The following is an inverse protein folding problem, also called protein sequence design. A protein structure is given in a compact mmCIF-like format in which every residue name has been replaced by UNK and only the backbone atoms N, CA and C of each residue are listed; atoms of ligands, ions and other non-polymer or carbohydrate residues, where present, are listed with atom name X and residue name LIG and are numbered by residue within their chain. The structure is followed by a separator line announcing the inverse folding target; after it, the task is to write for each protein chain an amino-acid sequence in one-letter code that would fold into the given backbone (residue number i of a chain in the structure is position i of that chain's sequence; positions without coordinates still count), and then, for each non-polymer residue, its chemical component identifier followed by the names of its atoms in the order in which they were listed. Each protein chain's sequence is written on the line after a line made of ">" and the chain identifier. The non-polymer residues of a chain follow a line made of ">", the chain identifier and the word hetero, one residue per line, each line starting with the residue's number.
data_IF_843422426615
#
_entry.id   IF_843422426615
#
_cell.length_a   1.000
_cell.length_b   1.000
_cell.length_c   1.000
_cell.angle_alpha   90.00
_cell.angle_beta   90.00
_cell.angle_gamma   90.00
#
_symmetry.space_group_name_H-M   'P 1'
#
loop_
_entity.id
_entity.type
_entity.pdbx_description
1 polymer ?
#
# COMPACT_ATOMS: atom_id res chain seq x y z
N UNK A 1 -43.67 46.68 -1.33
CA UNK A 1 -42.41 46.67 -2.15
C UNK A 1 -42.71 46.80 -3.86
N UNK A 2 -42.13 47.85 -4.87
CA UNK A 2 -42.42 47.97 -5.82
C UNK A 2 -42.49 46.50 -6.82
N UNK A 3 -43.42 46.82 -7.91
CA UNK A 3 -43.71 45.96 -8.64
C UNK A 3 -42.27 45.39 -9.37
N UNK A 4 -41.43 46.72 -9.57
CA UNK A 4 -40.34 46.87 -10.43
C UNK A 4 -38.85 46.04 -9.75
N UNK A 5 -39.26 46.10 -8.53
CA UNK A 5 -38.33 45.33 -7.69
C UNK A 5 -38.99 43.90 -7.45
N UNK A 6 -39.83 43.29 -7.39
CA UNK A 6 -40.17 42.22 -7.37
C UNK A 6 -40.23 41.21 -8.88
N UNK A 7 -39.90 42.17 -10.30
CA UNK A 7 -39.42 41.38 -11.15
C UNK A 7 -38.05 40.77 -11.70
N UNK A 8 -37.49 41.94 -11.10
CA UNK A 8 -36.34 42.13 -10.74
C UNK A 8 -35.24 41.02 -10.26
N UNK A 9 -36.29 40.42 -9.08
CA UNK A 9 -35.72 39.63 -8.07
C UNK A 9 -36.33 38.41 -8.55
N UNK A 10 -37.28 38.04 -9.31
CA UNK A 10 -37.87 36.93 -10.07
C UNK A 10 -36.71 37.03 -10.86
N UNK A 11 -36.81 37.50 -11.70
CA UNK A 11 -35.55 37.65 -12.68
C UNK A 11 -33.91 37.37 -12.25
N UNK A 12 -33.41 37.50 -11.26
CA UNK A 12 -32.32 37.11 -10.97
C UNK A 12 -32.20 35.42 -9.72
N UNK A 13 -33.47 35.22 -9.16
CA UNK A 13 -33.65 34.17 -8.95
C UNK A 13 -33.72 32.82 -10.12
N UNK A 14 -34.39 33.13 -11.34
CA UNK A 14 -34.56 32.28 -12.53
C UNK A 14 -33.10 32.16 -12.87
N UNK A 15 -32.48 32.84 -13.05
CA UNK A 15 -31.36 33.21 -13.67
C UNK A 15 -29.96 32.32 -12.58
N UNK A 16 -29.58 32.65 -11.31
CA UNK A 16 -29.08 31.59 -10.25
C UNK A 16 -29.51 30.66 -10.07
N UNK A 17 -30.65 30.20 -10.60
CA UNK A 17 -31.73 28.54 -10.51
C UNK A 17 -30.79 27.97 -11.90
N UNK A 18 -31.18 28.82 -13.29
CA UNK A 18 -30.54 28.12 -14.30
C UNK A 18 -29.58 27.87 -13.70
N UNK A 19 -28.40 28.80 -13.49
CA UNK A 19 -27.07 28.47 -12.90
C UNK A 19 -26.56 27.59 -12.16
N UNK A 20 -27.48 27.15 -11.32
CA UNK A 20 -27.35 26.00 -10.56
C UNK A 20 -27.47 24.44 -11.29
N UNK A 21 -28.58 24.88 -11.75
CA UNK A 21 -28.72 23.63 -12.70
C UNK A 21 -27.39 23.02 -13.60
N UNK A 22 -26.96 24.08 -14.54
CA UNK A 22 -25.59 23.79 -15.44
C UNK A 22 -24.85 23.31 -14.41
N UNK A 23 -24.42 23.82 -13.55
CA UNK A 23 -23.24 23.45 -12.65
C UNK A 23 -23.22 22.08 -12.11
N UNK A 24 -24.71 21.64 -11.96
CA UNK A 24 -25.06 20.17 -11.08
C UNK A 24 -24.78 19.20 -12.53
N UNK A 25 -24.98 20.07 -13.45
CA UNK A 25 -24.82 19.12 -14.70
C UNK A 25 -23.75 18.83 -15.06
N UNK A 26 -23.02 19.99 -15.01
CA UNK A 26 -21.04 19.69 -14.80
C UNK A 26 -20.78 19.09 -14.23
N UNK A 27 -21.14 19.09 -12.97
CA UNK A 27 -20.49 18.50 -11.71
C UNK A 27 -20.88 16.57 -12.10
N UNK A 28 -22.20 16.61 -12.45
CA UNK A 28 -22.45 15.11 -12.72
C UNK A 28 -21.77 14.60 -13.77
N UNK A 29 -21.96 14.86 -14.76
CA UNK A 29 -21.22 14.40 -16.42
C UNK A 29 -19.67 14.24 -16.15
N UNK A 30 -19.29 15.10 -15.03
CA UNK A 30 -17.62 15.30 -14.91
C UNK A 30 -16.88 14.13 -14.01
N UNK A 31 -18.19 13.71 -13.03
CA UNK A 31 -17.67 13.01 -11.85
C UNK A 31 -18.49 11.70 -12.43
N UNK A 32 -19.34 11.56 -13.27
CA UNK A 32 -20.06 10.22 -13.65
C UNK A 32 -19.13 9.35 -14.28
N UNK A 33 -19.33 8.34 -13.97
CA UNK A 33 -18.67 6.95 -15.19
C UNK A 33 -19.38 6.71 -16.14
N UNK A 34 -20.78 6.80 -16.23
CA UNK A 34 -21.37 6.90 -17.19
C UNK A 34 -20.65 7.29 -18.64
N UNK A 35 -19.91 8.55 -18.94
CA UNK A 35 -19.68 8.78 -19.87
C UNK A 35 -17.95 8.18 -20.04
N UNK A 36 -17.44 7.75 -19.11
CA UNK A 36 -15.99 7.30 -19.32
C UNK A 36 -15.75 6.34 -20.48
N UNK A 37 -15.07 5.73 -20.99
CA UNK A 37 -14.78 4.38 -21.38
C UNK A 37 -14.81 3.45 -20.49
N UNK A 38 -14.75 2.29 -20.16
CA UNK A 38 -14.69 1.59 -18.88
C UNK A 38 -12.89 1.27 -19.20
N UNK A 39 -12.29 1.35 -18.00
CA UNK A 39 -11.30 0.23 -18.03
C UNK A 39 -11.09 -1.03 -18.11
N UNK A 40 -9.97 -1.19 -18.94
CA UNK A 40 -10.21 -3.21 -19.40
C UNK A 40 -8.64 -3.12 -18.47
N UNK A 41 -8.87 -4.53 -18.41
CA UNK A 41 -8.09 -5.17 -17.47
C UNK A 41 -8.13 -5.49 -16.15
N UNK A 42 -7.61 -6.59 -15.56
CA UNK A 42 -7.85 -7.15 -14.06
C UNK A 42 -7.23 -5.86 -13.45
N UNK A 43 -7.74 -5.79 -12.11
CA UNK A 43 -7.26 -4.94 -11.02
C UNK A 43 -5.70 -5.23 -10.55
N UNK A 44 -5.10 -4.07 -10.24
CA UNK A 44 -3.32 -4.51 -9.73
C UNK A 44 -3.15 -4.98 -8.77
N UNK A 45 -2.62 -6.05 -8.40
CA UNK A 45 -2.40 -6.95 -7.16
C UNK A 45 -1.45 -6.46 -6.16
N UNK A 46 -1.14 -6.17 -5.53
CA UNK A 46 -0.44 -5.66 -4.29
C UNK A 46 -0.29 -7.12 -3.09
N UNK A 47 0.79 -7.62 -3.49
CA UNK A 47 0.95 -8.85 -2.22
C UNK A 47 1.66 -8.63 -0.56
N UNK A 48 1.04 -8.23 0.55
CA UNK A 48 1.63 -7.79 1.83
C UNK A 48 2.44 -8.96 1.62
N UNK A 49 3.89 -8.34 1.89
CA UNK A 49 5.09 -9.26 2.69
C UNK A 49 5.09 -10.36 1.62
N UNK A 50 5.06 -10.31 0.47
CA UNK A 50 5.14 -11.72 -0.50
C UNK A 50 3.71 -12.72 0.39
N UNK A 51 3.80 -14.00 0.07
CA UNK A 51 3.27 -15.20 0.77
C UNK A 51 3.60 -15.79 1.46
N UNK A 52 3.29 -15.03 2.60
CA UNK A 52 3.39 -15.48 4.37
C UNK A 52 2.11 -15.98 5.06
N UNK A 53 2.40 -16.48 6.38
CA UNK A 53 1.75 -17.03 6.85
C UNK A 53 0.54 -15.92 7.26
N UNK A 54 -1.14 -16.64 7.65
CA UNK A 54 -1.77 -15.77 7.97
C UNK A 54 -1.79 -16.22 9.47
N UNK A 55 -2.53 -14.97 9.92
CA UNK A 55 -2.87 -15.08 11.19
C UNK A 55 -4.34 -14.52 11.88
N UNK A 56 -4.67 -14.49 13.10
CA UNK A 56 -5.88 -14.24 13.93
C UNK A 56 -5.71 -12.96 13.78
N UNK A 57 -6.70 -12.28 13.94
CA UNK A 57 -6.66 -10.52 13.91
C UNK A 57 -7.33 -10.26 14.71
N UNK A 58 -7.84 -10.92 15.81
CA UNK A 58 -8.84 -11.11 17.05
C UNK A 58 -7.47 -10.24 18.11
N UNK A 59 -7.95 -8.65 18.46
CA UNK A 59 -7.37 -8.42 19.60
C UNK A 59 -6.19 -8.60 19.18
N UNK A 60 -5.51 -7.91 18.02
CA UNK A 60 -4.49 -7.16 17.62
C UNK A 60 -3.89 -6.12 17.95
N UNK A 61 -2.81 -5.86 18.41
CA UNK A 61 -1.94 -4.76 18.68
C UNK A 61 -0.72 -3.99 18.43
N UNK A 62 -0.15 -2.95 18.14
CA UNK A 62 1.38 -2.64 17.05
C UNK A 62 2.33 -4.02 17.76
N UNK A 63 2.24 -4.47 18.82
CA UNK A 63 3.47 -5.71 19.56
C UNK A 63 2.72 -6.61 19.40
N UNK A 64 1.84 -7.09 19.17
CA UNK A 64 1.22 -8.45 19.04
C UNK A 64 2.24 -9.35 18.17
N UNK A 65 2.94 -10.43 18.79
CA UNK A 65 3.62 -11.28 18.23
C UNK A 65 2.56 -12.51 17.24
N UNK A 66 2.97 -11.92 16.21
CA UNK A 66 1.80 -12.52 15.01
C UNK A 66 2.04 -14.17 14.80
N UNK A 67 3.91 -14.38 14.95
CA UNK A 67 4.12 -15.63 14.62
C UNK A 67 3.43 -16.37 15.41
N UNK A 68 3.23 -16.08 16.63
CA UNK A 68 2.29 -17.25 17.90
C UNK A 68 1.12 -17.40 17.83
N UNK A 69 0.41 -17.18 16.88
CA UNK A 69 -0.64 -17.22 16.45
C UNK A 69 -0.97 -17.30 15.28
N UNK A 70 -0.31 -17.99 13.69
CA UNK A 70 -0.57 -18.38 13.08
C UNK A 70 -1.60 -19.24 12.89
N UNK A 71 -2.88 -18.99 12.18
CA UNK A 71 -3.55 -20.08 11.32
C UNK A 71 -2.86 -21.82 11.03
N UNK A 72 -3.62 -22.90 10.92
CA UNK A 72 -2.59 -24.14 10.02
C UNK A 72 -1.72 -23.67 8.71
N UNK A 73 -0.77 -24.15 8.89
CA UNK A 73 0.34 -23.73 7.55
C UNK A 73 -0.12 -24.53 6.85
N UNK A 74 -0.86 -23.60 5.34
CA UNK A 74 -1.14 -23.95 4.16
C UNK A 74 -0.13 -23.93 3.19
N UNK A 75 0.97 -23.83 3.39
CA UNK A 75 2.27 -23.60 2.64
C UNK A 75 3.28 -23.29 3.63
N UNK A 76 4.66 -23.10 2.88
CA UNK A 76 6.14 -23.42 3.43
C UNK A 76 6.21 -22.12 3.44
N UNK A 77 6.41 -21.00 3.03
CA UNK A 77 6.68 -19.31 3.00
C UNK A 77 6.47 -18.69 4.31
N UNK A 78 7.22 -18.13 4.68
CA UNK A 78 7.77 -17.22 5.43
C UNK A 78 7.84 -15.59 4.81
N UNK A 79 7.15 -14.64 5.82
CA UNK A 79 6.66 -13.46 4.98
C UNK A 79 8.57 -12.56 4.65
N UNK A 80 8.26 -11.79 4.21
CA UNK A 80 9.61 -11.38 3.84
C UNK A 80 10.74 -11.94 3.29
N UNK A 81 10.64 -13.33 2.48
CA UNK A 81 11.36 -13.63 2.53
C UNK A 81 11.65 -13.79 0.53
N UNK A 82 13.08 -13.78 0.29
CA UNK A 82 12.60 -14.24 -1.20
C UNK A 82 12.20 -15.41 -1.36
N UNK A 83 12.08 -16.18 -1.03
CA UNK A 83 10.80 -17.48 -1.31
C UNK A 83 9.22 -17.17 -1.30
N UNK A 84 8.92 -16.39 -0.54
CA UNK A 84 7.46 -15.81 -0.21
C UNK A 84 7.01 -14.73 -1.50
N UNK A 85 8.28 -13.97 -1.91
CA UNK A 85 8.16 -12.81 -2.89
C UNK A 85 8.23 -13.56 -4.28
N UNK A 86 8.74 -14.55 -4.63
CA UNK A 86 8.66 -15.43 -5.75
C UNK A 86 7.19 -16.34 -5.88
N UNK A 87 7.09 -16.88 -4.68
CA UNK A 87 5.33 -17.62 -4.92
C UNK A 87 4.36 -16.56 -5.05
N UNK A 88 4.51 -14.97 -4.71
CA UNK A 88 3.74 -14.09 -4.85
C UNK A 88 3.69 -13.57 -6.09
N UNK A 89 4.58 -13.67 -7.21
CA UNK A 89 4.81 -12.85 -8.28
C UNK A 89 4.31 -14.22 -9.18
N UNK A 90 4.36 -15.39 -8.70
CA UNK A 90 4.53 -16.84 -9.47
C UNK A 90 2.70 -17.42 -9.46
N UNK A 91 2.21 -16.53 -8.21
CA UNK A 91 0.87 -16.48 -8.24
C UNK A 91 0.22 -15.82 -8.65
N UNK A 92 0.61 -14.11 -9.58
CA UNK A 92 0.01 -13.18 -10.25
C UNK A 92 0.29 -12.17 -9.20
N UNK A 93 0.63 -11.26 -8.62
CA UNK A 93 1.28 -10.47 -7.99
C UNK A 93 2.11 -9.17 -8.62
N UNK A 94 1.22 -8.14 -9.19
CA UNK A 94 2.08 -7.00 -9.63
C UNK A 94 2.88 -6.48 -9.00
N UNK A 95 2.74 -6.53 -7.59
CA UNK A 95 3.56 -5.34 -6.76
C UNK A 95 3.90 -6.82 -5.33
N UNK A 96 5.11 -6.40 -4.93
CA UNK A 96 4.75 -7.16 -3.45
C UNK A 96 5.26 -5.77 -2.47
N UNK A 97 4.87 -6.04 -1.40
CA UNK A 97 5.24 -5.30 -0.48
C UNK A 97 6.18 -5.89 1.06
N UNK A 98 7.14 -5.16 1.34
CA UNK A 98 8.14 -5.46 2.38
C UNK A 98 8.59 -4.61 2.89
N UNK A 99 9.23 -5.00 3.99
CA UNK A 99 9.47 -3.88 5.48
C UNK A 99 10.78 -3.81 5.69
N UNK A 100 11.67 -2.82 6.22
CA UNK A 100 13.05 -3.07 6.08
C UNK A 100 13.06 -2.42 7.58
N UNK A 101 14.57 -2.52 7.81
CA UNK A 101 14.93 -2.15 9.42
C UNK A 101 16.39 -2.44 8.90
N UNK A 102 17.11 -0.87 9.41
CA UNK A 102 18.67 -0.80 8.82
C UNK A 102 19.41 -1.72 10.16
N UNK A 103 20.83 -1.94 10.10
CA UNK A 103 21.29 -3.08 10.02
C UNK A 103 21.99 -2.61 11.36
N UNK A 104 23.05 -3.25 11.89
CA UNK A 104 24.32 -2.39 12.76
C UNK A 104 25.40 -1.91 11.43
N UNK A 105 25.94 -2.90 10.45
CA UNK A 105 26.79 -2.44 9.43
C UNK A 105 26.06 -1.66 8.32
N UNK A 106 24.91 -1.06 8.40
CA UNK A 106 24.26 -0.08 7.79
C UNK A 106 23.61 -0.26 6.50
N UNK A 107 23.44 -1.30 6.44
CA UNK A 107 22.81 -2.23 5.43
C UNK A 107 20.86 -2.24 5.93
N UNK A 108 20.18 -2.80 4.52
CA UNK A 108 18.44 -2.66 5.38
C UNK A 108 18.42 -4.19 5.25
N UNK A 109 17.67 -4.93 6.58
CA UNK A 109 17.28 -6.09 6.30
C UNK A 109 15.96 -5.98 5.99
N UNK A 110 15.54 -7.24 5.85
CA UNK A 110 13.96 -7.45 5.51
C UNK A 110 13.25 -7.94 6.08
N UNK A 111 12.78 -7.27 7.11
CA UNK A 111 12.01 -8.09 8.35
C UNK A 111 11.19 -6.95 9.16
N UNK A 112 9.90 -8.02 9.03
CA UNK A 112 8.90 -7.02 9.84
C UNK A 112 9.08 -6.34 11.38
N UNK A 113 8.87 -7.04 12.16
CA UNK A 113 8.84 -6.91 13.76
C UNK A 113 10.18 -5.74 14.16
N UNK A 114 10.48 -5.14 15.33
CA UNK A 114 11.32 -4.16 16.00
C UNK A 114 12.25 -4.72 16.52
N UNK A 115 11.87 -6.09 17.12
CA UNK A 115 12.76 -7.30 17.87
C UNK A 115 12.81 -8.78 17.41
N UNK A 116 13.61 -8.95 17.85
CA UNK A 116 14.12 -10.78 17.18
C UNK A 116 12.90 -11.65 17.75
N UNK A 117 12.68 -11.66 19.14
CA UNK A 117 12.51 -12.53 19.89
C UNK A 117 10.73 -13.18 19.22
N UNK A 118 10.14 -12.47 18.56
CA UNK A 118 8.72 -13.56 18.62
C UNK A 118 8.73 -14.52 17.09
N UNK A 119 9.87 -13.84 16.31
CA UNK A 119 10.14 -15.05 15.42
C UNK A 119 11.05 -15.98 15.36
N UNK A 120 12.08 -15.26 15.85
CA UNK A 120 13.69 -16.02 15.70
C UNK A 120 13.62 -16.42 17.01
N UNK A 121 14.96 -17.27 16.77
CA UNK A 121 15.87 -17.79 18.23
C UNK A 121 16.74 -17.27 19.22
N UNK A 122 16.58 -15.65 18.85
CA UNK A 122 16.93 -14.50 19.44
C UNK A 122 16.87 -13.64 20.13
N UNK A 123 17.52 -12.89 20.75
CA UNK A 123 16.98 -11.43 21.31
C UNK A 123 17.27 -9.94 20.86
N UNK A 124 16.87 -9.00 21.02
CA UNK A 124 17.35 -7.72 20.16
C UNK A 124 16.79 -6.85 19.17
N UNK A 125 17.28 -6.14 19.08
CA UNK A 125 17.12 -5.12 17.61
C UNK A 125 17.76 -5.61 16.49
N UNK A 126 16.57 -5.58 15.46
CA UNK A 126 17.66 -5.92 14.25
C UNK A 126 18.56 -4.71 14.07
N UNK A 127 18.79 -4.02 14.62
CA UNK A 127 19.44 -2.95 14.35
C UNK A 127 21.20 -3.09 15.40
N UNK A 128 21.14 -4.19 16.25
CA UNK A 128 22.52 -4.39 17.23
C UNK A 128 22.79 -5.48 16.33
N UNK A 129 22.44 -5.73 15.30
CA UNK A 129 23.27 -7.02 13.92
C UNK A 129 24.05 -6.80 13.02
N UNK A 130 24.87 -7.02 12.91
CA UNK A 130 25.27 -6.79 11.22
C UNK A 130 24.23 -8.00 10.56
N UNK A 131 23.99 -7.49 9.05
CA UNK A 131 23.46 -8.58 8.01
C UNK A 131 23.97 -10.24 7.77
N UNK A 132 25.15 -10.02 8.37
CA UNK A 132 25.69 -11.28 8.36
C UNK A 132 25.41 -12.23 9.70
N UNK A 133 25.28 -11.27 10.37
CA UNK A 133 24.76 -12.52 12.18
C UNK A 133 23.32 -12.44 11.67
N UNK A 134 22.56 -11.65 10.66
CA UNK A 134 20.85 -11.84 10.75
C UNK A 134 20.64 -13.09 9.35
N UNK A 135 21.47 -13.80 9.12
CA UNK A 135 21.57 -14.78 8.05
C UNK A 135 21.18 -16.24 8.92
N UNK A 136 22.55 -15.99 10.30
CA UNK A 136 22.18 -17.09 11.04
C UNK A 136 21.47 -17.53 11.79
N UNK A 137 20.51 -16.48 11.68
CA UNK A 137 19.47 -16.71 12.83
C UNK A 137 17.90 -17.59 11.70
N UNK A 138 17.54 -18.41 12.62
CA UNK A 138 16.18 -18.90 12.36
C UNK A 138 15.27 -18.02 12.49
N UNK A 139 14.47 -17.23 11.32
CA UNK A 139 13.60 -16.55 11.51
C UNK A 139 12.14 -17.04 11.28
N UNK A 140 12.02 -18.59 11.68
CA UNK A 140 10.58 -19.80 11.50
C UNK A 140 10.71 -19.93 12.73
N UNK A 141 11.52 -19.54 14.03
CA UNK A 141 11.64 -20.32 14.93
C UNK A 141 10.20 -20.07 15.98
N UNK A 142 9.48 -19.43 15.69
CA UNK A 142 8.10 -18.95 16.96
C UNK A 142 7.23 -18.78 16.15
N UNK A 143 6.94 -19.75 14.76
CA UNK A 143 5.87 -19.95 13.96
C UNK A 143 4.64 -20.88 15.03
N UNK A 144 4.09 -20.76 15.51
CA UNK A 144 3.33 -22.05 15.99
C UNK A 144 1.45 -21.34 15.47
N UNK A 145 0.86 -22.42 15.49
CA UNK A 145 -0.54 -22.22 15.17
C UNK A 145 -1.83 -23.56 16.50
N UNK A 146 -0.79 -24.12 17.40
CA UNK A 146 -1.98 -24.43 18.72
C UNK A 146 -1.40 -24.23 19.66
N UNK A 147 -0.45 -22.33 20.10
CA UNK A 147 -0.27 -21.89 21.21
C UNK A 147 1.25 -22.54 21.99
N UNK A 148 1.97 -23.04 21.17
CA UNK A 148 2.95 -23.31 21.41
C UNK A 148 3.70 -25.14 21.91
N UNK A 149 2.57 -25.67 21.32
CA UNK A 149 2.60 -27.38 21.43
C UNK A 149 3.73 -27.94 19.85
N UNK A 150 3.21 -27.24 18.70
CA UNK A 150 4.44 -27.22 17.71
C UNK A 150 4.98 -26.17 17.09
N UNK A 151 6.11 -26.32 16.27
CA UNK A 151 6.65 -24.91 16.02
C UNK A 151 6.65 -25.61 14.30
N UNK A 152 6.03 -25.32 13.40
CA UNK A 152 6.45 -25.77 12.42
C UNK A 152 7.20 -25.65 11.17
N UNK A 153 7.69 -24.57 11.69
CA UNK A 153 8.99 -23.57 10.61
C UNK A 153 10.52 -23.59 11.68
N UNK A 154 10.27 -24.23 12.95
CA UNK A 154 11.94 -24.09 13.66
C UNK A 154 12.94 -25.21 12.14
N UNK A 155 14.11 -24.66 12.05
CA UNK A 155 15.11 -24.98 11.70
C UNK A 155 15.30 -24.66 10.22
N UNK A 156 14.16 -23.90 9.63
CA UNK A 156 13.56 -23.75 8.17
C UNK A 156 13.87 -22.57 7.84
N UNK A 157 14.24 -21.45 8.66
CA UNK A 157 14.05 -20.31 8.90
C UNK A 157 15.67 -19.63 8.24
N UNK A 158 16.86 -20.70 8.75
CA UNK A 158 18.02 -19.81 8.69
C UNK A 158 18.35 -19.77 7.45
N UNK A 159 19.22 -18.34 7.21
CA UNK A 159 19.66 -18.08 6.02
C UNK A 159 17.89 -17.51 5.18
N UNK A 160 16.84 -17.43 5.73
CA UNK A 160 15.97 -16.55 5.11
C UNK A 160 15.86 -15.25 4.66
N UNK A 161 16.21 -14.41 6.27
CA UNK A 161 16.46 -13.33 5.80
C UNK A 161 17.45 -12.67 4.82
N UNK A 162 16.83 -11.68 3.96
CA UNK A 162 17.92 -11.15 3.16
C UNK A 162 17.91 -9.87 3.17
N UNK A 163 18.84 -8.98 2.41
CA UNK A 163 19.32 -8.01 2.53
C UNK A 163 18.27 -7.13 1.20
N UNK A 164 17.74 -5.96 1.44
CA UNK A 164 16.94 -5.01 0.61
C UNK A 164 18.07 -5.54 -0.81
N UNK A 165 19.23 -5.03 -0.29
CA UNK A 165 19.94 -5.38 -2.12
C UNK A 165 20.37 -6.73 -2.48
N UNK A 166 19.44 -8.16 -2.29
CA UNK A 166 19.78 -9.46 -2.23
C UNK A 166 18.05 -9.53 -3.19
N UNK A 167 17.13 -8.73 -2.69
CA UNK A 167 16.24 -9.12 -2.94
C UNK A 167 15.94 -7.95 -4.58
N UNK A 168 16.26 -6.65 -4.39
CA UNK A 168 16.47 -6.18 -5.63
C UNK A 168 17.34 -6.30 -6.79
N UNK A 169 18.33 -7.20 -5.98
CA UNK A 169 19.43 -7.71 -7.18
C UNK A 169 19.12 -9.14 -7.78
N UNK A 170 17.75 -10.41 -7.00
CA UNK A 170 17.23 -11.22 -6.94
C UNK A 170 15.72 -11.47 -8.24
N UNK A 171 15.07 -10.25 -8.44
CA UNK A 171 14.08 -9.72 -8.63
C UNK A 171 14.39 -8.24 -9.60
N UNK A 172 15.07 -8.42 -10.55
CA UNK A 172 15.36 -7.18 -11.48
C UNK A 172 14.32 -5.93 -11.88
N UNK A 173 13.36 -7.25 -12.01
CA UNK A 173 12.08 -5.80 -12.78
C UNK A 173 11.04 -6.27 -11.90
N UNK A 174 11.29 -6.48 -10.85
CA UNK A 174 9.83 -6.81 -9.54
C UNK A 174 9.82 -5.52 -9.51
N UNK A 175 8.40 -5.25 -8.99
CA UNK A 175 7.64 -3.99 -8.60
C UNK A 175 7.78 -4.50 -6.90
N UNK A 176 8.19 -3.34 -6.07
CA UNK A 176 7.99 -3.33 -4.38
C UNK A 176 7.27 -2.12 -4.26
N UNK A 177 6.66 -2.39 -2.78
CA UNK A 177 6.36 -1.40 -2.26
C UNK A 177 7.36 -1.19 -0.67
N UNK A 178 8.13 -0.38 -0.66
CA UNK A 178 9.19 -0.46 0.79
C UNK A 178 8.76 0.50 1.97
N UNK A 179 8.52 -0.35 3.20
CA UNK A 179 8.29 0.15 4.14
C UNK A 179 9.21 0.37 5.22
N UNK A 180 9.38 1.78 5.35
CA UNK A 180 10.18 2.26 6.26
C UNK A 180 9.06 2.10 7.90
N UNK A 181 9.81 1.09 8.44
CA UNK A 181 8.78 0.69 9.91
C UNK A 181 9.23 2.24 11.13
N UNK A 182 10.01 2.72 11.18
CA UNK A 182 10.49 3.99 11.84
C UNK A 182 9.97 5.20 11.68
N UNK A 183 10.19 6.20 12.77
CA UNK A 183 9.36 7.77 12.15
C UNK A 183 10.63 8.27 11.89
N UNK A 184 12.34 7.99 12.25
CA UNK A 184 13.42 8.36 11.80
C UNK A 184 13.96 8.78 10.34
N UNK A 185 13.67 10.54 10.19
CA UNK A 185 14.46 10.57 9.23
C UNK A 185 15.78 10.39 8.91
N UNK A 186 16.60 10.14 9.53
CA UNK A 186 17.83 9.45 9.55
C UNK A 186 17.67 7.90 8.60
N UNK A 187 16.85 7.16 8.57
CA UNK A 187 16.60 6.08 7.98
C UNK A 187 16.24 6.49 6.12
N UNK A 188 15.13 7.14 6.29
CA UNK A 188 14.63 8.26 4.87
C UNK A 188 16.12 8.28 4.29
N UNK A 189 16.93 9.39 4.72
CA UNK A 189 18.51 9.85 3.77
C UNK A 189 19.11 8.58 3.74
N UNK A 190 19.27 8.03 4.48
CA UNK A 190 19.98 6.66 4.62
C UNK A 190 19.74 5.33 3.20
N UNK A 191 18.00 5.54 3.00
CA UNK A 191 17.56 4.58 2.14
C UNK A 191 17.52 6.09 0.85
N UNK A 192 17.39 7.00 0.72
CA UNK A 192 17.54 8.13 -0.99
C UNK A 192 18.95 7.58 -1.12
N UNK A 193 19.88 7.71 -0.17
CA UNK A 193 21.31 7.60 -0.25
C UNK A 193 21.20 5.76 -1.57
N UNK A 194 20.88 4.97 -0.80
CA UNK A 194 21.07 3.50 -1.34
C UNK A 194 20.44 3.64 -2.97
N UNK A 195 18.82 4.15 -2.89
CA UNK A 195 18.18 4.13 -3.84
C UNK A 195 18.69 5.13 -4.86
N UNK A 196 18.92 6.23 -4.86
CA UNK A 196 19.96 7.17 -5.55
C UNK A 196 20.72 6.36 -6.52
N UNK A 197 21.49 5.44 -6.06
CA UNK A 197 22.52 4.50 -6.89
C UNK A 197 21.73 3.78 -8.30
N UNK A 198 20.50 3.33 -7.81
CA UNK A 198 19.86 2.89 -8.95
C UNK A 198 19.22 3.51 -10.35
N UNK A 199 19.42 2.95 -11.42
CA UNK A 199 18.92 3.38 -12.51
C UNK A 199 17.58 3.78 -12.68
N UNK A 200 17.16 4.92 -13.13
CA UNK A 200 16.39 5.99 -13.08
C UNK A 200 14.58 4.82 -13.03
N UNK A 201 15.34 3.69 -14.30
CA UNK A 201 14.20 2.78 -14.74
C UNK A 201 13.65 1.63 -13.89
N UNK A 202 14.76 1.37 -12.71
CA UNK A 202 14.65 0.43 -11.36
C UNK A 202 13.90 1.06 -10.35
N UNK A 203 14.13 2.71 -10.41
CA UNK A 203 13.60 3.24 -9.47
C UNK A 203 11.53 3.82 -9.69
N UNK A 204 11.40 3.70 -10.82
CA UNK A 204 10.23 3.71 -11.32
C UNK A 204 8.73 2.50 -11.31
N UNK A 205 10.22 1.43 -10.67
CA UNK A 205 9.31 0.06 -10.35
C UNK A 205 9.39 0.50 -8.66
N UNK A 206 9.94 0.90 -7.47
CA UNK A 206 9.48 1.12 -6.40
C UNK A 206 8.79 2.35 -5.99
N UNK A 207 8.54 1.89 -5.09
CA UNK A 207 7.03 2.56 -4.07
C UNK A 207 8.06 2.68 -3.01
N UNK A 208 8.32 3.71 -1.80
CA UNK A 208 8.82 3.70 -0.64
C UNK A 208 7.50 4.67 0.30
N UNK A 209 6.89 3.91 1.34
CA UNK A 209 6.38 4.37 2.44
C UNK A 209 6.51 4.13 3.90
N UNK A 210 6.33 5.14 5.00
CA UNK A 210 6.00 4.57 5.98
C UNK A 210 5.65 6.37 7.00
N UNK A 211 6.46 6.62 8.02
CA UNK A 211 6.33 7.25 8.63
C UNK A 211 6.81 8.96 7.71
N UNK A 212 6.25 9.79 8.56
CA UNK A 212 5.64 11.26 7.82
C UNK A 212 7.59 11.99 7.80
N UNK A 213 8.20 11.64 8.78
CA UNK A 213 9.57 11.91 8.56
C UNK A 213 10.56 11.40 8.10
N UNK A 214 10.93 10.08 7.59
CA UNK A 214 11.57 9.52 6.75
C UNK A 214 11.07 9.42 5.68
N UNK A 215 9.70 9.61 5.33
CA UNK A 215 9.45 9.42 3.90
C UNK A 215 9.39 11.00 2.97
N UNK A 216 9.35 12.41 4.23
CA UNK A 216 9.79 13.49 3.79
C UNK A 216 11.21 13.61 3.57
N UNK A 217 12.02 12.89 4.43
CA UNK A 217 13.58 13.09 4.23
C UNK A 217 13.96 12.36 2.72
N UNK A 218 13.47 11.43 2.64
CA UNK A 218 13.34 10.47 1.44
C UNK A 218 12.88 11.25 0.21
N UNK A 219 11.91 11.84 0.30
CA UNK A 219 11.39 12.61 -0.77
C UNK A 219 12.18 13.97 -0.93
N UNK A 220 12.87 14.58 -0.21
CA UNK A 220 13.60 15.60 -0.01
C UNK A 220 15.00 15.26 -0.95
N UNK A 221 15.39 14.25 -1.02
CA UNK A 221 16.78 13.74 -1.42
C UNK A 221 16.72 13.03 -2.47
N UNK A 222 15.64 12.15 -3.11
CA UNK A 222 15.33 11.45 -4.52
C UNK A 222 13.77 11.73 -4.38
N UNK A 223 13.43 12.89 -5.33
CA UNK A 223 12.01 13.40 -5.21
C UNK A 223 11.30 12.81 -6.45
N UNK A 224 12.03 12.24 -7.39
CA UNK A 224 11.66 11.33 -8.33
C UNK A 224 11.02 9.64 -7.52
N UNK A 225 10.95 9.42 -6.56
CA UNK A 225 10.65 8.20 -6.46
C UNK A 225 8.79 8.20 -5.85
N UNK A 226 8.14 7.01 -5.86
CA UNK A 226 6.69 7.55 -5.49
C UNK A 226 6.60 6.90 -3.91
N UNK A 227 5.80 8.45 -3.04
CA UNK A 227 6.41 7.94 -2.11
C UNK A 227 5.04 7.92 -0.92
N UNK A 228 4.63 7.43 0.30
CA UNK A 228 3.33 7.34 0.84
C UNK A 228 3.56 7.69 2.18
N UNK A 229 2.92 8.57 2.78
CA UNK A 229 2.86 8.70 4.17
C UNK A 229 1.79 9.41 4.51
N UNK A 230 1.19 9.23 5.83
CA UNK A 230 -0.12 9.95 6.19
C UNK A 230 -0.06 11.30 5.69
N UNK A 231 0.83 12.14 5.96
CA UNK A 231 0.89 13.38 5.31
C UNK A 231 0.55 13.56 4.14
N UNK A 232 0.98 13.11 3.19
CA UNK A 232 1.55 13.15 1.57
C UNK A 232 -0.33 12.65 1.51
N UNK A 233 -0.88 11.35 1.77
CA UNK A 233 -2.26 10.86 1.75
C UNK A 233 -2.81 11.90 1.78
N UNK A 234 -3.21 12.75 3.35
CA UNK A 234 -4.10 13.53 3.88
C UNK A 234 -3.89 14.62 2.92
N UNK A 235 -2.81 15.08 2.57
CA UNK A 235 -2.51 16.44 1.47
C UNK A 235 -3.08 16.50 0.34
N UNK A 236 -3.24 15.01 -0.35
CA UNK A 236 -3.65 15.05 -1.70
C UNK A 236 -5.51 14.76 -1.33
N UNK A 237 -6.14 13.94 -0.56
CA UNK A 237 -7.65 13.75 -0.53
C UNK A 237 -8.24 15.01 0.26
N UNK A 238 -7.70 15.21 0.71
CA UNK A 238 -7.93 16.72 1.83
C UNK A 238 -8.22 17.99 0.62
N UNK A 239 -7.51 18.00 -0.16
CA UNK A 239 -7.03 18.82 -1.43
C UNK A 239 -8.53 18.62 -2.80
N UNK A 240 -8.21 17.37 -3.19
CA UNK A 240 -8.86 16.66 -3.91
C UNK A 240 -10.81 16.82 -3.65
N UNK A 241 -10.95 16.64 -1.99
CA UNK A 241 -12.23 16.83 -1.66
C UNK A 241 -12.61 17.98 -2.25
N UNK A 242 -11.82 18.65 -1.84
CA UNK A 242 -12.30 20.68 -2.16
C UNK A 242 -12.88 20.65 -2.90
N UNK A 243 -11.73 20.52 -4.30
CA UNK A 243 -11.92 20.91 -5.98
C UNK A 243 -12.15 19.71 -6.66
N UNK A 244 -12.02 18.62 -6.75
CA UNK A 244 -11.71 17.27 -7.36
C UNK A 244 -13.16 17.02 -8.18
N UNK A 245 -14.26 18.30 -7.50
CA UNK A 245 -15.94 17.91 -8.44
C UNK A 245 -15.62 18.41 -9.44
N UNK A 246 -14.76 19.62 -10.04
CA UNK A 246 -14.22 20.17 -11.52
C UNK A 246 -13.53 19.03 -12.09
N UNK A 247 -12.50 17.92 -11.35
CA UNK A 247 -11.71 17.29 -12.76
C UNK A 247 -10.55 17.55 -12.36
N UNK A 248 -9.76 18.58 -11.48
CA UNK A 248 -8.50 18.92 -11.58
C UNK A 248 -8.31 18.26 -10.36
N UNK A 249 -7.03 17.88 -10.56
CA UNK A 249 -6.14 16.99 -9.50
C UNK A 249 -4.74 17.67 -9.27
N UNK A 250 -4.58 18.29 -7.33
CA UNK A 250 -3.82 18.78 -7.02
C UNK A 250 -2.64 18.53 -6.60
N UNK A 251 -1.29 19.01 -6.67
CA UNK A 251 -0.16 19.15 -6.65
C UNK A 251 0.45 17.90 -5.74
N UNK A 252 -0.36 18.09 -4.51
CA UNK A 252 -0.19 16.66 -3.53
C UNK A 252 -0.69 15.65 -3.71
N UNK A 253 -0.91 15.88 -4.81
CA UNK A 253 -1.61 13.55 -5.42
C UNK A 253 -0.54 13.64 -6.94
N UNK A 254 0.33 14.37 -6.87
CA UNK A 254 1.16 13.61 -7.95
C UNK A 254 2.26 12.83 -7.14
N UNK A 255 3.01 12.12 -8.46
CA UNK A 255 3.77 10.96 -8.19
C UNK A 255 3.92 10.73 -7.06
N UNK A 256 2.70 9.77 -6.15
CA UNK A 256 1.97 9.47 -4.85
C UNK A 256 1.57 8.05 -4.88
N UNK A 257 1.78 7.77 -3.95
CA UNK A 257 0.69 6.35 -3.90
C UNK A 257 -0.36 6.69 -2.82
N UNK A 258 -2.01 6.10 -3.21
CA UNK A 258 -2.85 6.39 -1.91
C UNK A 258 -3.15 4.71 -1.58
N UNK A 259 -3.30 4.63 -0.30
CA UNK A 259 -3.97 3.66 0.25
C UNK A 259 -5.37 4.54 0.65
N UNK A 260 -6.46 3.26 0.09
CA UNK A 260 -7.82 3.86 -0.11
C UNK A 260 -8.90 2.68 0.96
N UNK A 261 -8.88 3.05 2.29
CA UNK A 261 -10.41 2.26 2.76
C UNK A 261 -11.39 2.23 1.73
N UNK A 262 -12.13 0.80 2.19
CA UNK A 262 -12.77 0.75 0.77
C UNK A 262 -14.12 0.98 1.40
N UNK A 263 -14.08 1.64 2.56
CA UNK A 263 -15.36 2.52 2.95
C UNK A 263 -15.43 4.35 2.39
N UNK A 264 -14.63 4.63 2.37
CA UNK A 264 -14.33 5.64 1.79
C UNK A 264 -14.33 5.53 0.19
N UNK A 265 -13.60 5.13 -0.05
CA UNK A 265 -13.33 5.37 -2.06
C UNK A 265 -14.46 5.69 -2.61
N UNK A 266 -16.14 5.25 -1.96
CA UNK A 266 -16.99 5.34 -2.73
C UNK A 266 -17.53 7.31 -2.62
N UNK A 267 -17.04 8.14 -1.97
CA UNK A 267 -16.97 9.45 -1.61
C UNK A 267 -16.18 9.96 -2.29
N UNK A 268 -15.16 9.67 -2.97
CA UNK A 268 -14.02 10.55 -3.66
C UNK A 268 -14.89 10.99 -5.42
N UNK A 269 -14.30 12.31 -5.64
CA UNK A 269 -14.93 12.95 -6.99
C UNK A 269 -14.61 11.46 -7.63
N UNK A 270 -15.47 11.23 -8.61
CA UNK A 270 -15.45 10.37 -10.28
C UNK A 270 -14.73 9.33 -9.77
N UNK A 271 -14.88 8.68 -8.43
CA UNK A 271 -14.77 6.96 -8.45
C UNK A 271 -15.68 5.97 -8.86
N UNK A 272 -15.26 5.15 -9.25
CA UNK A 272 -14.03 4.69 -9.58
C UNK A 272 -13.05 5.19 -10.71
N UNK A 273 -13.57 5.09 -12.28
CA UNK A 273 -12.91 4.90 -13.23
C UNK A 273 -12.39 6.47 -13.73
N UNK A 274 -13.33 7.60 -13.44
CA UNK A 274 -12.94 8.37 -13.61
C UNK A 274 -11.44 9.09 -12.41
N UNK A 275 -11.79 8.90 -11.09
CA UNK A 275 -11.10 9.16 -9.79
C UNK A 275 -9.54 8.29 -10.41
N UNK A 276 -9.73 6.99 -10.69
CA UNK A 276 -8.65 6.31 -11.15
C UNK A 276 -8.20 6.79 -12.52
N UNK A 277 -8.53 7.69 -13.62
CA UNK A 277 -7.91 7.90 -14.63
C UNK A 277 -7.51 8.87 -14.22
N UNK A 278 -7.76 10.36 -13.51
CA UNK A 278 -7.08 11.32 -12.59
C UNK A 278 -5.74 11.22 -12.28
N UNK A 279 -5.70 10.26 -11.43
CA UNK A 279 -4.81 9.47 -10.53
C UNK A 279 -3.60 9.11 -11.51
N UNK A 280 -3.49 8.27 -12.20
CA UNK A 280 -2.69 8.07 -13.41
C UNK A 280 -2.38 9.04 -13.92
N UNK A 281 -3.06 9.95 -14.30
CA UNK A 281 -2.93 10.62 -15.39
C UNK A 281 -1.29 11.86 -14.68
N UNK A 282 -1.15 11.97 -13.14
CA UNK A 282 -0.24 12.15 -12.29
C UNK A 282 0.75 11.16 -11.92
N UNK A 283 0.72 9.93 -12.41
CA UNK A 283 1.63 9.36 -11.87
C UNK A 283 1.30 8.54 -10.35
N UNK A 284 0.21 8.40 -10.18
CA UNK A 284 -0.16 8.20 -8.70
C UNK A 284 -1.39 7.05 -8.80
N UNK A 285 -0.69 6.25 -8.25
CA UNK A 285 -1.51 4.64 -7.92
C UNK A 285 -2.12 4.74 -6.70
N UNK A 286 -2.81 3.79 -6.64
CA UNK A 286 -4.41 4.06 -5.67
C UNK A 286 -4.42 2.63 -5.92
N UNK A 287 -4.63 2.10 -5.11
CA UNK A 287 -4.41 1.05 -3.90
C UNK A 287 -5.87 0.94 -2.79
N UNK A 288 -6.84 0.13 -2.93
CA UNK A 288 -8.22 -0.58 -2.06
C UNK A 288 -7.47 -0.93 -1.09
N UNK A 289 -7.81 -0.77 -0.13
CA UNK A 289 -7.53 -1.79 1.02
C UNK A 289 -9.11 -2.11 2.41
N UNK A 290 -9.29 -3.18 2.51
CA UNK A 290 -10.37 -3.55 3.02
C UNK A 290 -10.55 -3.02 4.23
N UNK A 291 -12.49 -2.61 4.13
CA UNK A 291 -12.38 -2.43 5.80
C UNK A 291 -12.48 -1.01 5.68
N UNK A 292 -11.96 -0.57 6.90
CA UNK A 292 -11.50 0.80 7.48
C UNK A 292 -9.83 0.70 7.02
N UNK A 293 -9.56 -0.60 6.38
CA UNK A 293 -7.81 -0.04 6.44
C UNK A 293 -6.66 0.06 7.55
N UNK A 294 -7.80 -0.30 8.69
CA UNK A 294 -6.90 -0.90 9.50
C UNK A 294 -5.63 -1.98 9.40
N UNK A 295 -4.37 -2.05 10.15
CA UNK A 295 -3.73 -3.38 10.45
C UNK A 295 -3.57 -4.36 8.95
N UNK A 296 -3.46 -3.30 8.00
CA UNK A 296 -3.06 -4.00 6.91
C UNK A 296 -4.43 -4.63 6.31
N UNK A 297 -5.85 -4.72 6.65
CA UNK A 297 -6.83 -5.63 6.31
C UNK A 297 -6.89 -5.34 4.58
N UNK A 298 -6.91 -6.36 4.10
CA UNK A 298 -6.82 -7.09 2.55
C UNK A 298 -8.39 -7.56 2.41
N UNK A 299 -8.17 -7.54 1.11
CA UNK A 299 -9.11 -8.68 0.19
C UNK A 299 -8.28 -9.69 0.44
N UNK A 300 -8.83 -10.48 1.22
CA UNK A 300 -7.97 -11.78 1.80
C UNK A 300 -9.21 -13.25 1.18
N UNK A 301 -10.44 -13.13 0.71
CA UNK A 301 -11.68 -13.74 0.13
C UNK A 301 -11.85 -13.69 -0.98
N UNK A 302 -12.13 -14.68 -1.97
CA UNK A 302 -13.14 -14.37 -3.04
C UNK A 302 -14.57 -13.18 -2.68
N UNK A 303 -15.14 -13.79 -1.81
CA UNK A 303 -15.65 -12.86 -1.01
C UNK A 303 -15.72 -11.75 -1.24
N UNK A 304 -14.92 -10.94 -0.75
CA UNK A 304 -14.06 -9.53 -0.78
C UNK A 304 -14.43 -8.99 -1.61
N UNK A 305 -13.99 -9.62 -2.87
CA UNK A 305 -14.15 -9.58 -4.63
C UNK A 305 -15.41 -8.40 -4.56
N UNK A 306 -16.40 -9.55 -4.23
CA UNK A 306 -17.80 -8.50 -4.28
C UNK A 306 -18.12 -7.28 -4.10
N UNK A 307 -17.58 -6.74 -3.15
CA UNK A 307 -17.61 -5.43 -2.56
C UNK A 307 -16.82 -4.83 -3.10
N UNK A 308 -16.31 -4.99 -4.31
CA UNK A 308 -15.31 -3.96 -5.32
C UNK A 308 -16.67 -3.40 -6.40
N UNK A 309 -16.45 -2.38 -6.38
CA UNK A 309 -17.00 -1.96 -7.93
C UNK A 309 -16.51 -3.32 -9.20
N UNK A 310 -18.01 -2.70 -9.96
CA UNK A 310 -18.31 -4.04 -11.04
C UNK A 310 -17.23 -3.12 -11.85
N UNK A 311 -16.47 -4.37 -12.73
CA UNK A 311 -15.49 -4.06 -13.49
C UNK A 311 -14.11 -3.13 -13.18
N UNK A 312 -13.43 -3.04 -11.60
CA UNK A 312 -13.03 -2.39 -10.96
C UNK A 312 -10.97 -3.30 -11.49
N UNK A 313 -10.48 -1.70 -12.11
CA UNK A 313 -8.99 -2.23 -12.35
C UNK A 313 -7.90 -1.23 -11.67
N UNK A 314 -8.41 -0.63 -10.38
CA UNK A 314 -7.29 -0.29 -9.42
C UNK A 314 -6.68 -0.78 -8.85
N UNK A 315 -5.59 -0.66 -7.76
CA UNK A 315 -5.14 -1.57 -7.16
C UNK A 315 -5.84 -2.62 -5.52
N UNK A 316 -5.42 -3.52 -5.82
CA UNK A 316 -5.98 -4.38 -4.33
C UNK A 316 -4.95 -4.88 -3.29
N UNK A 317 -5.25 -4.32 -2.01
CA UNK A 317 -3.86 -4.83 -0.99
C UNK A 317 -4.62 -6.46 -0.65
N UNK A 318 -3.73 -7.41 -0.60
CA UNK A 318 -4.20 -8.42 -0.02
C UNK A 318 -2.98 -9.54 0.80
N UNK A 319 -3.34 -10.09 1.70
CA UNK A 319 -2.46 -11.14 2.52
C UNK A 319 -2.49 -12.37 1.77
N UNK A 320 -3.69 -12.93 1.13
CA UNK A 320 -3.98 -14.01 0.33
C UNK A 320 -4.14 -14.17 -1.76
N UNK A 321 -2.67 -13.48 -1.80
CA UNK A 321 -2.23 -13.48 -3.07
C UNK A 321 -3.05 -14.60 -4.22
N UNK A 322 -2.23 -16.01 -3.03
CA UNK A 322 -2.56 -17.13 -3.97
C UNK A 322 -4.24 -17.52 -3.98
N UNK A 323 -5.26 -16.74 -3.31
CA UNK A 323 -6.38 -16.86 -3.55
C UNK A 323 -7.00 -15.91 -4.35
N UNK A 324 -6.63 -14.29 -4.28
CA UNK A 324 -7.22 -13.79 -4.99
C UNK A 324 -6.54 -13.51 -6.47
N UNK A 325 -5.56 -13.57 -7.12
CA UNK A 325 -4.81 -13.80 -8.43
C UNK A 325 -5.85 -14.85 -9.25
N UNK A 326 -5.56 -16.03 -9.09
CA UNK A 326 -6.82 -16.95 -9.59
C UNK A 326 -8.11 -16.68 -9.71
N UNK A 327 -9.00 -15.75 -8.63
CA UNK A 327 -10.08 -15.58 -8.63
C UNK A 327 -10.27 -14.60 -9.70
N UNK A 328 -9.62 -13.84 -10.07
CA UNK A 328 -9.40 -12.14 -10.95
C UNK A 328 -9.11 -12.58 -12.50
N UNK A 329 -8.26 -14.42 -12.66
CA UNK A 329 -8.37 -14.29 -14.02
C UNK A 329 -9.56 -15.20 -14.91
#
# INVERSE_FOLDING_TARGET
>A
MDRTVKMKLKKGLRRAFIFLLILSAFIYLNNSSLLTKGRSGSPFLLAHRGLGQTFSMEGIEGDTCTAARIFDPEHPYLENTIPSMEAAFNAGADMVELDIKPTKDGQFAVFHDWTLECRTNVQGMVSDYTMAELKEIDIGYGYTADHGATYPFRGKGIGLMPSLDEVLAYFPDGTFLIHIKSNDSGEGRQLAQYLGELPKERLAQLTVYGGDAPIAALHEDLPEIRVMSKATLKSCLLSYEGIGWSGYVPPGCRNTQLHIPEKFAPWLWGWPNKFLNRMDSVNTRVIVVAGSGEWSEGFDTVDDLTRLPKDYTGGIWTNRIDRIAPALK
#
